data_IF_950648155352
#
_entry.id   IF_950648155352
#
_cell.length_a   1.000
_cell.length_b   1.000
_cell.length_c   1.000
_cell.angle_alpha   90.00
_cell.angle_beta   90.00
_cell.angle_gamma   90.00
#
_symmetry.space_group_name_H-M   'P 1'
#
loop_
_entity.id
_entity.type
_entity.pdbx_description
1 polymer ?
#
# COMPACT_ATOMS: atom_id res chain seq x y z
N UNK A 1 -3.72 14.96 -8.75
CA UNK A 1 -3.18 13.23 -9.37
C UNK A 1 -1.44 13.36 -8.90
N UNK A 2 -0.68 12.80 -8.25
CA UNK A 2 0.60 12.81 -8.11
C UNK A 2 1.18 12.58 -9.44
N UNK A 3 2.13 13.54 -9.99
CA UNK A 3 2.72 13.37 -11.19
C UNK A 3 4.25 13.20 -11.45
N UNK A 4 5.07 12.85 -11.51
CA UNK A 4 6.36 12.49 -11.87
C UNK A 4 6.68 13.61 -13.30
N UNK A 5 7.35 14.60 -12.96
CA UNK A 5 8.32 15.29 -14.23
C UNK A 5 9.70 15.13 -14.48
N UNK A 6 10.12 14.43 -15.54
CA UNK A 6 11.22 14.38 -15.92
C UNK A 6 11.36 15.67 -16.98
N UNK A 7 13.06 16.05 -16.61
CA UNK A 7 13.27 17.13 -17.09
C UNK A 7 14.99 17.03 -17.41
N UNK A 8 14.93 17.31 -19.25
CA UNK A 8 16.69 17.40 -19.28
C UNK A 8 16.87 18.29 -20.79
N UNK A 9 18.01 18.97 -20.61
CA UNK A 9 18.94 19.14 -21.74
C UNK A 9 18.87 18.72 -23.43
N UNK A 10 19.11 16.91 -22.94
CA UNK A 10 18.89 16.28 -24.46
C UNK A 10 17.55 15.40 -24.09
N UNK A 11 16.61 15.63 -25.34
CA UNK A 11 15.73 14.85 -25.43
C UNK A 11 16.04 13.69 -25.32
N UNK A 12 16.54 12.95 -26.32
CA UNK A 12 16.68 11.30 -26.89
C UNK A 12 16.91 10.72 -25.66
N UNK A 13 18.04 11.30 -24.38
CA UNK A 13 17.84 10.76 -22.87
C UNK A 13 17.14 11.28 -22.11
N UNK A 14 16.28 11.84 -22.06
CA UNK A 14 15.05 12.62 -21.39
C UNK A 14 14.00 11.05 -21.46
N UNK A 15 14.11 10.75 -23.02
CA UNK A 15 12.78 9.83 -23.57
C UNK A 15 12.99 8.40 -23.38
N UNK A 16 14.33 7.89 -23.51
CA UNK A 16 14.96 6.50 -23.11
C UNK A 16 14.63 6.65 -21.69
N UNK A 17 14.83 7.62 -20.56
CA UNK A 17 14.77 7.39 -19.40
C UNK A 17 13.53 7.39 -18.85
N UNK A 18 12.28 8.26 -19.38
CA UNK A 18 11.04 8.25 -19.33
C UNK A 18 10.43 7.07 -19.61
N UNK A 19 10.74 6.53 -21.04
CA UNK A 19 10.42 5.17 -21.07
C UNK A 19 10.90 3.49 -19.86
N UNK A 20 12.08 4.13 -19.65
CA UNK A 20 12.30 3.26 -18.58
C UNK A 20 11.90 2.96 -17.43
N UNK A 21 11.27 4.33 -16.77
CA UNK A 21 10.31 4.71 -15.62
C UNK A 21 9.42 4.12 -15.93
N UNK A 22 8.59 4.49 -16.99
CA UNK A 22 6.83 4.29 -17.25
C UNK A 22 7.35 2.69 -17.19
N UNK A 23 8.39 2.07 -18.02
CA UNK A 23 7.82 0.61 -17.72
C UNK A 23 8.06 -0.01 -16.90
N UNK A 24 9.01 0.36 -15.80
CA UNK A 24 9.10 0.03 -14.30
C UNK A 24 7.56 0.73 -13.69
N UNK A 25 7.44 1.20 -13.63
CA UNK A 25 5.68 2.06 -12.74
C UNK A 25 5.02 0.86 -13.28
N UNK A 26 4.85 0.81 -14.42
CA UNK A 26 3.45 -0.16 -14.98
C UNK A 26 3.98 -1.65 -14.37
N UNK A 27 4.94 -1.71 -14.03
CA UNK A 27 5.19 -3.23 -13.66
C UNK A 27 4.57 -3.57 -11.77
N UNK A 28 4.58 -2.25 -11.31
CA UNK A 28 3.99 -1.79 -9.60
C UNK A 28 2.89 -2.29 -9.63
N UNK A 29 2.31 -3.17 -9.06
CA UNK A 29 1.01 -3.63 -8.10
C UNK A 29 0.37 -2.33 -7.60
N UNK A 30 1.29 -1.78 -6.91
CA UNK A 30 0.32 -0.29 -6.36
C UNK A 30 0.06 0.68 -6.94
N UNK A 31 0.89 0.88 -8.55
CA UNK A 31 0.56 1.88 -9.19
C UNK A 31 -0.11 1.99 -10.51
N UNK A 32 -1.00 2.78 -11.12
CA UNK A 32 -1.79 2.76 -12.35
C UNK A 32 -0.80 4.12 -13.09
N UNK A 33 -0.28 3.93 -13.83
CA UNK A 33 0.28 4.67 -14.75
C UNK A 33 -0.79 5.39 -15.57
N UNK A 34 -1.04 6.69 -15.41
CA UNK A 34 -1.90 7.46 -16.25
C UNK A 34 -1.44 8.08 -17.77
N UNK A 35 -1.81 8.91 -17.47
CA UNK A 35 -1.53 10.12 -19.33
C UNK A 35 0.31 10.37 -18.89
N UNK A 36 0.67 9.93 -20.43
CA UNK A 36 2.02 10.71 -20.39
C UNK A 36 2.17 11.10 -21.54
N UNK A 37 3.03 12.85 -20.84
CA UNK A 37 2.83 13.61 -22.13
C UNK A 37 4.19 14.24 -22.29
N UNK A 38 4.57 14.59 -23.15
CA UNK A 38 5.81 15.10 -23.94
C UNK A 38 5.94 16.64 -24.47
N UNK A 39 6.68 17.54 -23.71
CA UNK A 39 6.29 19.17 -23.59
C UNK A 39 7.67 19.37 -23.92
N UNK A 40 8.25 19.82 -25.03
CA UNK A 40 9.43 20.49 -25.77
C UNK A 40 9.72 21.39 -25.01
N UNK A 41 11.15 22.12 -24.29
CA UNK A 41 11.22 23.31 -23.62
C UNK A 41 11.60 24.34 -24.79
N UNK A 42 10.69 25.74 -24.32
CA UNK A 42 10.78 26.73 -25.16
C UNK A 42 12.09 27.25 -25.30
N UNK A 43 13.00 27.09 -24.79
CA UNK A 43 14.44 27.64 -25.12
C UNK A 43 15.15 25.96 -24.83
N UNK A 44 16.06 26.59 -25.83
CA UNK A 44 16.74 25.15 -26.07
C UNK A 44 16.43 24.10 -25.91
N UNK A 45 17.44 23.00 -26.51
CA UNK A 45 17.00 21.65 -27.27
C UNK A 45 16.37 20.66 -25.92
N UNK A 46 16.19 21.02 -24.86
CA UNK A 46 15.54 20.43 -24.15
C UNK A 46 13.94 19.77 -24.14
N UNK A 47 13.93 18.82 -23.30
CA UNK A 47 12.41 18.40 -22.85
C UNK A 47 12.03 18.16 -21.69
N UNK A 48 10.54 18.12 -21.58
CA UNK A 48 9.86 17.80 -19.82
C UNK A 48 8.77 16.69 -20.74
N UNK A 49 8.99 15.40 -19.43
CA UNK A 49 8.02 14.50 -19.84
C UNK A 49 7.11 14.61 -18.53
N UNK A 50 6.07 14.57 -18.58
CA UNK A 50 4.93 14.63 -17.03
C UNK A 50 4.53 13.16 -17.10
N UNK A 51 4.52 12.40 -16.40
CA UNK A 51 3.80 11.06 -16.15
C UNK A 51 2.96 11.05 -14.90
N UNK A 52 1.83 11.22 -15.12
CA UNK A 52 0.68 10.96 -13.96
C UNK A 52 0.64 9.75 -13.16
N UNK A 53 0.68 9.91 -12.16
CA UNK A 53 -0.11 8.41 -11.45
C UNK A 53 -0.73 8.29 -10.40
N UNK A 54 -1.52 7.44 -10.24
CA UNK A 54 -2.58 7.02 -9.53
C UNK A 54 -2.66 5.69 -8.42
N UNK A 55 -2.69 6.19 -7.35
CA UNK A 55 -2.33 4.76 -6.19
C UNK A 55 -3.88 3.44 -6.67
N UNK A 56 -3.24 2.51 -6.96
CA UNK A 56 -4.41 1.58 -7.13
C UNK A 56 -5.18 1.08 -5.65
N UNK A 57 -6.42 1.22 -6.01
CA UNK A 57 -7.12 1.17 -5.00
C UNK A 57 -7.07 -0.69 -4.54
N UNK A 58 -6.97 -1.41 -3.30
CA UNK A 58 -6.98 -2.91 -3.20
C UNK A 58 -7.93 -3.90 -2.99
N UNK A 59 -7.75 -4.49 -4.22
CA UNK A 59 -8.83 -5.27 -4.89
C UNK A 59 -9.44 -5.75 -3.72
N UNK A 60 -10.76 -6.35 -4.10
CA UNK A 60 -10.60 -7.18 -3.17
C UNK A 60 -10.27 -8.58 -2.51
N UNK A 61 -9.69 -9.25 -3.30
CA UNK A 61 -8.59 -9.91 -3.75
C UNK A 61 -7.51 -10.05 -2.46
N UNK A 62 -7.14 -8.61 -1.91
CA UNK A 62 -5.83 -8.27 -1.07
C UNK A 62 -6.69 -8.25 0.50
N UNK A 63 -7.67 -8.32 0.38
CA UNK A 63 -8.52 -9.32 1.52
C UNK A 63 -8.10 -10.78 1.96
N UNK A 64 -6.69 -11.23 2.64
CA UNK A 64 -6.24 -11.97 2.79
C UNK A 64 -6.99 -12.28 4.01
N UNK A 65 -8.58 -12.87 4.47
CA UNK A 65 -9.22 -13.22 5.66
C UNK A 65 -8.23 -14.76 6.17
N UNK A 66 -7.51 -14.18 6.75
CA UNK A 66 -6.96 -15.95 7.48
C UNK A 66 -7.97 -16.56 8.76
N UNK A 67 -8.48 -17.26 8.44
CA UNK A 67 -8.83 -17.75 9.33
C UNK A 67 -8.37 -19.00 10.45
N UNK A 68 -7.57 -18.79 11.22
CA UNK A 68 -7.09 -20.07 12.05
C UNK A 68 -7.68 -20.57 12.92
N UNK A 69 -7.96 -21.37 12.29
CA UNK A 69 -9.04 -23.03 13.36
C UNK A 69 -8.16 -23.45 14.29
N UNK A 70 -8.49 -23.28 15.40
CA UNK A 70 -7.50 -23.85 16.56
C UNK A 70 -8.44 -25.48 16.67
N UNK A 71 -7.69 -26.42 15.89
CA UNK A 71 -7.67 -27.37 16.55
C UNK A 71 -7.27 -28.37 17.91
N UNK A 72 -7.53 -27.34 18.83
CA UNK A 72 -7.31 -27.97 20.27
C UNK A 72 -8.44 -29.06 20.29
N UNK A 73 -8.35 -30.20 20.24
CA UNK A 73 -9.04 -31.23 21.03
C UNK A 73 -8.57 -31.40 22.18
N UNK A 74 -10.04 -30.98 23.17
CA UNK A 74 -9.33 -30.90 24.57
C UNK A 74 -9.85 -32.85 24.88
N UNK A 75 -8.25 -32.94 25.04
CA UNK A 75 -8.37 -34.22 25.67
C UNK A 75 -8.95 -34.70 26.87
N UNK A 76 -9.48 -35.78 27.00
CA UNK A 76 -10.66 -36.74 27.50
C UNK A 76 -9.92 -36.21 29.28
N UNK A 77 -10.66 -35.33 30.03
CA UNK A 77 -10.69 -35.66 31.49
C UNK A 77 -9.20 -35.33 32.08
N UNK A 78 -9.22 -34.08 32.75
CA UNK A 78 -8.63 -33.93 33.74
C UNK A 78 -9.48 -32.63 34.32
N UNK A 79 -10.48 -33.26 35.39
CA UNK A 79 -11.34 -32.13 36.44
C UNK A 79 -10.64 -31.31 37.43
N UNK A 80 -9.95 -30.10 36.53
CA UNK A 80 -9.25 -29.30 37.83
C UNK A 80 -10.03 -28.42 38.08
N UNK A 81 -10.97 -28.27 39.56
CA UNK A 81 -11.40 -27.52 40.47
C UNK A 81 -10.85 -25.69 40.16
N UNK A 82 -11.99 -25.16 39.25
CA UNK A 82 -12.00 -23.53 39.58
C UNK A 82 -12.13 -23.66 40.85
N UNK A 83 -11.23 -23.21 41.61
CA UNK A 83 -11.54 -22.50 42.52
C UNK A 83 -11.87 -20.86 42.91
N UNK A 84 -13.29 -20.60 42.28
CA UNK A 84 -13.59 -19.33 42.12
C UNK A 84 -13.17 -18.54 43.17
N UNK A 85 -12.24 -17.53 43.10
CA UNK A 85 -12.08 -16.40 43.97
C UNK A 85 -12.31 -15.20 43.37
N UNK A 86 -13.80 -14.95 43.63
CA UNK A 86 -15.07 -14.14 43.31
C UNK A 86 -14.36 -12.75 43.93
N UNK A 87 -13.34 -11.97 42.87
CA UNK A 87 -12.83 -10.53 43.19
C UNK A 87 -13.97 -10.04 43.43
N UNK A 88 -14.73 -9.58 45.18
CA UNK A 88 -15.55 -8.31 44.87
C UNK A 88 -14.85 -7.06 44.45
N UNK A 89 -15.37 -6.41 43.73
CA UNK A 89 -15.41 -4.69 43.57
C UNK A 89 -15.67 -3.92 44.74
N UNK A 90 -14.72 -2.82 45.52
CA UNK A 90 -15.00 -2.10 45.95
C UNK A 90 -16.13 -1.34 45.64
N UNK A 91 -17.13 -0.85 46.76
CA UNK A 91 -18.12 -0.07 46.34
C UNK A 91 -17.65 1.32 46.27
N UNK A 92 -18.30 2.50 45.15
CA UNK A 92 -17.74 3.73 45.33
C UNK A 92 -17.98 4.35 46.15
N UNK A 93 -16.94 5.57 45.83
CA UNK A 93 -17.79 6.44 47.35
C UNK A 93 -19.00 7.44 46.62
N UNK A 94 -19.32 8.12 48.01
CA UNK A 94 -20.39 9.20 47.85
C UNK A 94 -19.73 10.21 47.65
N UNK A 95 -20.93 10.66 46.37
CA UNK A 95 -20.68 12.10 45.84
C UNK A 95 -20.57 13.26 46.70
#
# INVERSE_FOLDING_TARGET
>A
MPQIRLMGSNPSSVRETAEAMVRALRASSELQVGDVSEVPNRRGPGLRVYVELLLREPGPEQQVTVTVEREDRPGPGRRTQVRTRQAALPPAPPR
#
